data_IF_247857388460
#
_entry.id   IF_247857388460
#
_cell.length_a   1.000
_cell.length_b   1.000
_cell.length_c   1.000
_cell.angle_alpha   90.00
_cell.angle_beta   90.00
_cell.angle_gamma   90.00
#
_symmetry.space_group_name_H-M   'P 1'
#
loop_
_entity.id
_entity.type
_entity.pdbx_description
1 polymer ?
#
# COMPACT_ATOMS: atom_id res chain seq x y z
N UNK A 1 -14.04 34.56 -4.08
CA UNK A 1 -14.90 33.75 -3.22
C UNK A 1 -14.13 31.85 -3.78
N UNK A 2 -12.92 31.94 -3.94
CA UNK A 2 -12.41 30.59 -4.62
C UNK A 2 -11.55 29.77 -3.57
N UNK A 3 -11.66 29.95 -2.47
CA UNK A 3 -10.93 28.79 -1.27
C UNK A 3 -11.19 27.39 -0.89
N UNK A 4 -12.84 27.41 -1.42
CA UNK A 4 -13.79 25.47 -1.39
C UNK A 4 -13.33 24.61 -2.27
N UNK A 5 -12.70 25.15 -3.71
CA UNK A 5 -12.76 24.43 -4.63
C UNK A 5 -11.51 23.80 -4.86
N UNK A 6 -9.86 23.82 -3.95
CA UNK A 6 -9.29 23.11 -3.87
C UNK A 6 -8.95 22.39 -2.65
N UNK A 7 -9.51 23.19 -1.52
CA UNK A 7 -9.59 21.94 -0.34
C UNK A 7 -9.91 20.85 -0.09
N UNK A 8 -10.76 20.80 -0.84
CA UNK A 8 -11.43 18.77 -0.76
C UNK A 8 -10.85 18.63 -1.66
N UNK A 9 -10.72 18.83 -2.75
CA UNK A 9 -9.29 17.83 -4.08
C UNK A 9 -8.14 17.38 -3.63
N UNK A 10 -7.80 18.65 -2.70
CA UNK A 10 -6.51 18.30 -2.16
C UNK A 10 -6.53 16.87 -0.84
N UNK A 11 -7.49 17.04 0.24
CA UNK A 11 -8.22 16.21 0.73
C UNK A 11 -8.52 14.53 0.51
N UNK A 12 -9.07 14.47 -0.67
CA UNK A 12 -9.22 13.35 -1.38
C UNK A 12 -8.66 12.65 -2.31
N UNK A 13 -7.20 13.61 -2.33
CA UNK A 13 -6.04 13.08 -2.97
C UNK A 13 -4.95 12.45 -1.81
N UNK A 14 -5.22 13.07 -0.21
CA UNK A 14 -4.75 13.19 0.34
C UNK A 14 -5.11 11.37 1.45
N UNK A 15 -6.66 11.41 1.43
CA UNK A 15 -7.25 10.41 1.56
C UNK A 15 -7.20 9.07 0.88
N UNK A 16 -6.81 9.21 -0.59
CA UNK A 16 -6.91 8.28 -1.47
C UNK A 16 -5.53 7.58 -1.54
N UNK A 17 -4.66 8.67 -1.49
CA UNK A 17 -3.48 8.45 -0.76
C UNK A 17 -2.80 7.25 0.10
N UNK A 18 -3.52 7.60 1.16
CA UNK A 18 -3.53 6.65 2.65
C UNK A 18 -4.32 5.31 2.23
N UNK A 19 -5.45 5.34 1.61
CA UNK A 19 -6.90 4.20 1.13
C UNK A 19 -5.38 3.07 0.40
N UNK A 20 -5.35 4.08 -0.74
CA UNK A 20 -4.16 3.36 -1.56
C UNK A 20 -3.02 2.27 -0.96
N UNK A 21 -2.47 3.09 -0.31
CA UNK A 21 -1.02 2.26 0.53
C UNK A 21 -1.13 1.57 1.33
N UNK A 22 -2.54 1.35 1.93
CA UNK A 22 -2.81 0.76 3.00
C UNK A 22 -3.24 -0.60 2.46
N UNK A 23 -4.24 -0.16 1.04
CA UNK A 23 -4.13 -1.87 0.17
C UNK A 23 -3.64 -2.47 -0.02
N UNK A 24 -2.15 -1.67 -0.32
CA UNK A 24 -1.24 -2.72 -1.20
C UNK A 24 -0.75 -3.16 0.10
N UNK A 25 -0.56 -2.80 1.13
CA UNK A 25 0.11 -3.53 2.63
C UNK A 25 -0.58 -4.78 3.00
N UNK A 26 -1.90 -4.69 3.24
CA UNK A 26 -2.56 -5.75 3.47
C UNK A 26 -2.55 -6.37 2.26
N UNK A 27 -2.32 -6.18 1.09
CA UNK A 27 -2.10 -7.69 -0.03
C UNK A 27 -0.59 -8.14 -0.29
N UNK A 28 -0.15 -7.55 0.66
CA UNK A 28 1.60 -7.81 0.70
C UNK A 28 1.50 -8.25 1.92
N UNK A 29 0.94 -8.14 3.33
CA UNK A 29 0.47 -9.06 4.52
C UNK A 29 -0.23 -10.33 4.17
N UNK A 30 -1.30 -10.05 3.94
CA UNK A 30 -1.82 -11.22 3.61
C UNK A 30 -1.59 -12.62 2.47
N UNK A 31 -0.49 -12.28 1.42
CA UNK A 31 0.16 -12.74 0.64
C UNK A 31 1.38 -14.03 1.53
N UNK A 32 1.68 -12.79 2.62
CA UNK A 32 2.91 -13.93 3.60
C UNK A 32 2.44 -14.15 5.11
N UNK A 33 1.27 -13.82 5.32
CA UNK A 33 0.29 -14.69 6.42
C UNK A 33 -1.30 -14.58 6.25
N UNK A 34 -1.20 -16.33 5.77
CA UNK A 34 -2.78 -15.79 4.96
C UNK A 34 -4.10 -16.01 6.54
N UNK A 35 -3.66 -15.67 7.47
CA UNK A 35 -4.87 -15.16 8.43
C UNK A 35 -3.99 -14.12 9.05
N UNK A 36 -4.40 -12.77 8.81
CA UNK A 36 -4.16 -11.43 9.88
C UNK A 36 -5.44 -11.03 10.56
N UNK A 37 -4.79 -10.77 11.95
CA UNK A 37 -6.10 -10.64 12.54
C UNK A 37 -6.30 -9.32 12.26
N UNK A 38 -7.46 -9.40 12.85
CA UNK A 38 -8.28 -7.91 12.64
C UNK A 38 -8.09 -6.55 13.57
N UNK A 39 -7.27 -7.20 14.92
CA UNK A 39 -6.56 -6.01 15.20
C UNK A 39 -5.23 -5.49 14.67
N UNK A 40 -4.59 -6.24 13.96
CA UNK A 40 -3.48 -6.12 13.02
C UNK A 40 -3.90 -4.87 12.38
N UNK A 41 -4.96 -5.36 11.65
CA UNK A 41 -5.66 -4.40 10.24
C UNK A 41 -5.95 -3.04 10.46
N UNK A 42 -6.72 -2.55 11.86
CA UNK A 42 -6.88 -2.12 12.70
C UNK A 42 -5.93 -0.85 13.14
N UNK A 43 -4.88 -1.23 13.07
CA UNK A 43 -3.71 -0.75 13.65
C UNK A 43 -2.86 -0.01 12.56
N UNK A 44 -3.15 -1.02 11.57
CA UNK A 44 -2.45 -0.51 10.35
C UNK A 44 -3.29 0.93 9.60
N UNK A 45 -4.58 0.73 9.97
CA UNK A 45 -5.39 1.67 9.20
C UNK A 45 -5.11 3.28 9.75
N UNK A 46 -4.45 2.96 11.38
CA UNK A 46 -3.64 4.48 12.20
C UNK A 46 -2.44 4.89 11.39
N UNK A 47 -2.12 4.61 10.72
CA UNK A 47 -0.52 4.86 10.00
C UNK A 47 -0.46 6.13 9.26
N UNK A 48 0.43 6.37 9.28
CA UNK A 48 0.70 7.33 8.25
C UNK A 48 0.76 6.61 6.75
N UNK A 49 0.84 7.55 5.39
CA UNK A 49 1.22 7.35 4.18
C UNK A 49 2.51 6.57 4.29
N UNK A 50 3.56 7.37 4.85
CA UNK A 50 4.85 6.95 4.77
C UNK A 50 5.32 5.76 5.57
N UNK A 51 4.77 5.37 6.51
CA UNK A 51 4.93 4.21 6.96
C UNK A 51 4.53 2.77 6.58
N UNK A 52 3.09 3.11 6.00
CA UNK A 52 2.41 1.80 4.79
C UNK A 52 3.38 1.59 3.85
N UNK A 53 4.23 2.98 3.58
CA UNK A 53 4.93 2.69 2.35
C UNK A 53 6.46 2.20 2.54
N UNK A 54 6.91 2.40 3.60
CA UNK A 54 8.02 1.70 4.66
C UNK A 54 7.84 0.43 4.99
N UNK A 55 6.71 0.32 5.16
CA UNK A 55 5.84 -1.45 5.51
C UNK A 55 5.65 -2.15 4.47
N UNK A 56 5.52 -1.98 3.15
CA UNK A 56 5.45 -2.39 1.84
C UNK A 56 6.77 -2.55 1.65
N UNK A 57 7.52 -2.05 1.36
CA UNK A 57 8.67 -2.64 1.11
C UNK A 57 9.66 -3.22 2.08
N UNK A 58 9.78 -3.20 3.27
CA UNK A 58 9.91 -4.41 4.32
C UNK A 58 9.09 -5.65 4.11
N UNK A 59 8.10 -5.75 3.36
CA UNK A 59 7.20 -6.98 3.20
C UNK A 59 7.63 -7.37 1.81
N UNK A 60 7.81 -6.79 0.76
CA UNK A 60 8.42 -7.01 -0.44
C UNK A 60 9.23 -8.30 -0.44
N UNK A 61 8.96 -9.25 -0.85
CA UNK A 61 10.17 -10.91 -1.03
C UNK A 61 10.63 -10.47 -2.42
N UNK A 62 10.70 -9.45 -3.18
CA UNK A 62 11.86 -9.60 -4.01
C UNK A 62 13.35 -9.26 -3.57
N UNK A 63 14.30 -9.79 -3.62
CA UNK A 63 15.60 -9.46 -2.73
C UNK A 63 15.92 -9.58 -4.05
N UNK A 64 15.80 -9.52 -5.28
CA UNK A 64 16.89 -9.23 -6.46
C UNK A 64 15.89 -8.90 -7.65
N UNK A 65 16.88 -7.92 -8.67
CA UNK A 65 16.10 -7.37 -9.60
C UNK A 65 15.87 -8.46 -10.63
N UNK A 66 16.61 -9.88 -10.48
CA UNK A 66 16.14 -11.08 -11.27
C UNK A 66 14.85 -11.21 -10.75
N UNK A 67 14.17 -11.48 -9.60
CA UNK A 67 12.92 -11.89 -8.97
C UNK A 67 11.61 -10.80 -9.74
N UNK A 68 12.00 -9.94 -9.95
CA UNK A 68 11.13 -8.86 -10.88
C UNK A 68 11.34 -9.31 -12.49
N UNK A 69 12.31 -9.28 -13.19
CA UNK A 69 12.35 -9.69 -14.33
C UNK A 69 11.29 -11.41 -14.74
N UNK A 70 11.64 -12.26 -13.96
CA UNK A 70 11.41 -13.80 -13.86
C UNK A 70 9.55 -13.65 -13.66
N UNK A 71 9.65 -12.45 -12.94
CA UNK A 71 7.60 -12.38 -12.43
C UNK A 71 7.30 -11.39 -14.08
N UNK A 72 7.78 -10.53 -14.22
CA UNK A 72 7.58 -9.88 -15.63
C UNK A 72 7.36 -11.01 -16.58
N UNK A 73 8.60 -11.60 -17.16
CA UNK A 73 8.52 -12.78 -18.21
C UNK A 73 7.10 -13.98 -17.93
N UNK A 74 6.91 -14.17 -16.54
CA UNK A 74 5.67 -15.19 -16.42
C UNK A 74 4.38 -14.47 -16.79
N UNK A 75 3.80 -12.95 -16.94
CA UNK A 75 3.04 -12.08 -17.66
C UNK A 75 3.27 -11.79 -18.92
N UNK A 76 4.42 -12.03 -19.44
CA UNK A 76 4.08 -11.46 -21.18
C UNK A 76 3.89 -12.81 -21.64
N UNK A 77 2.43 -12.95 -22.08
CA UNK A 77 2.31 -13.64 -22.93
C UNK A 77 3.08 -14.03 -24.13
#
# INVERSE_FOLDING_TARGET
MVLTTTSWKEEGRAEGRQEGALAICLLLLESCFPSLDAEIVERLRTLTVQQLEELAVATLQFSTTQNLTDWLDTRSL
#
